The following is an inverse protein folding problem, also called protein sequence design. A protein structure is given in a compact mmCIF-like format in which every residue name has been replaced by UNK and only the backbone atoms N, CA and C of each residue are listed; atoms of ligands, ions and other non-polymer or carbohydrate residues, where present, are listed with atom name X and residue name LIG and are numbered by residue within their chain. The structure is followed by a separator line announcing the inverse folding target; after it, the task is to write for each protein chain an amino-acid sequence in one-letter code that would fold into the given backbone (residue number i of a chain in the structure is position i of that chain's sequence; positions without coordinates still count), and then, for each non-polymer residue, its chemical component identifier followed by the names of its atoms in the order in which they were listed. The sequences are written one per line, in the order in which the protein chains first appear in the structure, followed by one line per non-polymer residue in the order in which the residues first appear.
data_IF_479181596384
#
_entry.id   IF_479181596384
#
_cell.length_a   1.000
_cell.length_b   1.000
_cell.length_c   1.000
_cell.angle_alpha   90.00
_cell.angle_beta   90.00
_cell.angle_gamma   90.00
#
_symmetry.space_group_name_H-M   'P 1'
#
loop_
_entity.id
_entity.type
_entity.pdbx_description
1 polymer ?
#
# COMPACT_ATOMS: atom_id res chain seq x y z
N UNK A 1 -30.71 -0.25 -6.45
CA UNK A 1 -30.64 -1.07 -5.40
C UNK A 1 -29.45 -1.77 -5.27
N UNK A 2 -28.01 -0.75 -5.65
CA UNK A 2 -27.01 -1.73 -5.44
C UNK A 2 -25.72 -1.24 -4.32
N UNK A 3 -24.84 -1.94 -3.71
CA UNK A 3 -23.64 -1.79 -3.11
C UNK A 3 -23.42 -0.47 -1.99
N UNK A 4 -23.50 -0.89 -0.76
CA UNK A 4 -22.74 -0.21 0.22
C UNK A 4 -22.21 1.09 0.44
N UNK A 5 -22.80 1.04 1.78
CA UNK A 5 -22.10 2.44 2.87
C UNK A 5 -21.36 2.09 3.04
N UNK A 6 -20.21 2.75 2.55
CA UNK A 6 -18.49 3.01 3.87
C UNK A 6 -18.66 4.15 3.38
N UNK A 7 -19.72 5.21 4.79
CA UNK A 7 -19.03 5.81 5.08
C UNK A 7 -18.11 5.43 6.72
N UNK A 8 -17.47 4.87 7.00
CA UNK A 8 -16.87 4.95 8.04
C UNK A 8 -15.47 6.28 8.59
N UNK A 9 -16.17 6.88 9.46
CA UNK A 9 -16.29 8.14 9.71
C UNK A 9 -14.58 8.86 9.80
N UNK A 10 -13.93 10.07 9.44
CA UNK A 10 -12.48 10.67 9.76
C UNK A 10 -11.42 9.92 8.98
N UNK A 11 -11.04 11.51 8.66
CA UNK A 11 -9.31 11.51 8.13
C UNK A 11 -9.21 11.52 7.07
N UNK A 12 -8.78 11.58 5.49
CA UNK A 12 -7.70 11.79 5.15
C UNK A 12 -8.41 12.72 3.44
N UNK A 13 -9.11 13.39 3.34
CA UNK A 13 -9.46 14.57 2.72
C UNK A 13 -8.11 15.08 1.67
N UNK A 14 -7.22 14.79 1.65
CA UNK A 14 -6.54 15.75 0.86
C UNK A 14 -5.08 14.56 0.18
N UNK A 15 -4.73 13.63 1.00
CA UNK A 15 -3.92 12.70 0.25
C UNK A 15 -5.42 11.69 -0.80
N UNK A 16 -6.39 11.36 -0.53
CA UNK A 16 -7.22 10.67 -1.35
C UNK A 16 -7.49 11.01 -2.88
N UNK A 17 -7.59 12.47 -3.02
CA UNK A 17 -8.25 12.99 -4.01
C UNK A 17 -6.99 13.11 -5.07
N UNK A 18 -5.58 13.13 -5.01
CA UNK A 18 -4.61 12.77 -6.06
C UNK A 18 -4.62 11.24 -6.16
N UNK A 19 -4.90 10.25 -4.98
CA UNK A 19 -4.76 9.17 -5.54
C UNK A 19 -6.27 8.18 -5.83
N UNK A 20 -7.18 9.03 -6.08
CA UNK A 20 -8.70 8.56 -6.68
C UNK A 20 -8.28 9.09 -7.91
N UNK A 21 -7.41 9.89 -8.16
CA UNK A 21 -7.10 10.10 -9.76
C UNK A 21 -6.27 9.21 -10.19
N UNK A 22 -5.44 8.74 -10.01
CA UNK A 22 -4.32 7.68 -10.23
C UNK A 22 -4.74 6.49 -10.11
N UNK A 23 -5.82 5.60 -9.39
CA UNK A 23 -6.56 4.59 -9.40
C UNK A 23 -7.85 4.55 -9.89
N UNK A 24 -8.40 5.59 -10.15
CA UNK A 24 -9.51 5.63 -10.81
C UNK A 24 -9.28 5.07 -12.57
N UNK A 25 -7.86 5.49 -12.95
CA UNK A 25 -7.23 5.35 -14.36
C UNK A 25 -7.48 3.56 -14.58
N UNK A 26 -6.71 2.81 -13.33
CA UNK A 26 -6.40 1.55 -13.42
C UNK A 26 -7.02 0.25 -12.67
N UNK A 27 -8.37 -0.24 -13.12
CA UNK A 27 -8.61 -1.44 -12.93
C UNK A 27 -8.19 -2.18 -11.72
N UNK A 28 -8.75 -1.62 -10.48
CA UNK A 28 -8.24 -1.79 -9.14
C UNK A 28 -9.33 -2.16 -8.26
N UNK A 29 -9.27 -2.99 -7.76
CA UNK A 29 -10.26 -4.06 -6.93
C UNK A 29 -11.02 -2.89 -5.68
N UNK A 30 -12.51 -2.35 -5.41
CA UNK A 30 -12.97 -1.89 -4.88
C UNK A 30 -13.19 -1.84 -3.50
N UNK A 31 -12.27 -3.39 -2.96
CA UNK A 31 -11.62 -3.36 -1.75
C UNK A 31 -10.24 -3.70 -1.79
N UNK A 32 -9.41 -2.83 -1.19
CA UNK A 32 -8.45 -2.73 -1.05
C UNK A 32 -7.64 -2.45 0.78
N UNK A 33 -6.75 -3.85 0.80
CA UNK A 33 -6.65 -3.28 2.42
C UNK A 33 -5.66 -2.08 2.45
N UNK A 34 -5.96 -1.48 3.94
CA UNK A 34 -5.17 -0.27 4.27
C UNK A 34 -4.08 -0.20 5.51
N UNK A 35 -3.10 0.27 4.94
CA UNK A 35 -1.57 0.00 6.10
C UNK A 35 -1.67 1.35 6.31
N UNK A 36 -1.65 1.76 7.74
CA UNK A 36 -1.11 2.89 8.49
C UNK A 36 0.16 2.58 8.49
N UNK A 37 1.46 3.24 8.15
CA UNK A 37 2.53 3.33 8.14
C UNK A 37 2.82 5.14 9.04
N UNK A 38 3.42 4.58 10.52
CA UNK A 38 3.31 5.99 11.28
C UNK A 38 4.88 6.39 11.70
N UNK A 39 6.03 5.78 10.80
CA UNK A 39 7.41 6.09 10.72
C UNK A 39 7.66 5.15 9.65
N UNK A 40 8.93 5.77 9.01
CA UNK A 40 9.84 5.29 8.55
C UNK A 40 10.26 4.29 8.25
N UNK A 41 9.44 2.91 7.25
CA UNK A 41 9.60 1.51 8.12
C UNK A 41 10.37 1.06 6.24
N UNK A 42 11.09 -0.05 6.52
CA UNK A 42 11.39 -0.74 5.27
C UNK A 42 10.07 -1.38 4.61
N UNK A 43 9.92 -1.12 3.53
CA UNK A 43 8.94 -2.44 2.64
C UNK A 43 8.81 -3.60 2.86
N UNK A 44 10.35 -4.13 2.83
CA UNK A 44 9.76 -5.66 3.60
C UNK A 44 9.18 -5.79 4.85
N UNK A 45 9.12 -5.03 6.11
CA UNK A 45 8.61 -4.74 7.46
C UNK A 45 7.33 -4.62 7.29
N UNK A 46 6.72 -3.83 6.52
CA UNK A 46 5.45 -3.23 5.86
C UNK A 46 4.52 -4.69 5.37
N UNK A 47 5.43 -5.07 4.69
CA UNK A 47 4.66 -6.47 3.81
C UNK A 47 4.24 -7.70 4.97
N UNK A 48 4.89 -7.63 5.86
CA UNK A 48 4.95 -8.58 6.48
C UNK A 48 4.36 -7.99 8.04
N UNK A 49 4.28 -6.77 8.17
CA UNK A 49 2.95 -6.61 9.44
C UNK A 49 1.39 -6.64 8.89
N UNK A 50 1.73 -6.01 7.49
CA UNK A 50 0.51 -6.48 6.69
C UNK A 50 -0.05 -7.41 6.32
N UNK A 51 0.46 -8.74 6.93
CA UNK A 51 -0.03 -9.87 6.59
C UNK A 51 0.74 -10.21 4.87
N UNK A 52 1.00 -9.65 4.08
CA UNK A 52 1.25 -9.85 2.56
C UNK A 52 2.52 -11.21 2.31
N UNK A 53 3.59 -11.06 3.33
CA UNK A 53 4.37 -11.99 3.18
C UNK A 53 4.35 -12.82 4.74
N UNK A 54 4.87 -14.01 4.77
CA UNK A 54 4.53 -15.04 5.90
C UNK A 54 5.76 -14.20 6.67
N UNK A 55 7.01 -14.04 6.13
CA UNK A 55 8.19 -13.83 6.85
C UNK A 55 9.21 -12.38 6.34
N UNK A 56 9.83 -11.83 6.87
CA UNK A 56 10.73 -11.03 6.16
C UNK A 56 11.61 -11.37 5.32
N UNK A 57 12.08 -12.76 5.51
CA UNK A 57 12.67 -13.53 4.43
C UNK A 57 11.77 -13.39 2.92
N UNK A 58 10.70 -13.88 2.84
CA UNK A 58 9.88 -14.33 2.17
C UNK A 58 9.61 -12.85 1.33
N UNK A 59 9.34 -11.85 2.13
CA UNK A 59 9.22 -10.63 1.72
C UNK A 59 10.05 -10.14 0.78
N UNK A 60 11.29 -9.98 1.32
CA UNK A 60 12.76 -10.20 0.38
C UNK A 60 12.88 -10.71 -0.88
N UNK A 61 12.25 -12.03 -0.55
CA UNK A 61 12.34 -12.92 -2.38
C UNK A 61 11.46 -12.45 -3.38
N UNK A 62 10.19 -11.50 -2.63
CA UNK A 62 9.34 -11.41 -3.69
C UNK A 62 9.27 -9.89 -4.22
N UNK A 63 10.51 -9.39 -3.33
CA UNK A 63 11.01 -8.23 -3.94
C UNK A 63 12.03 -8.12 -4.68
N UNK A 64 12.92 -9.00 -4.78
CA UNK A 64 13.84 -9.21 -5.62
C UNK A 64 13.80 -10.09 -6.49
N UNK A 65 12.67 -10.87 -6.39
CA UNK A 65 11.69 -11.46 -7.53
C UNK A 65 11.16 -10.70 -8.58
N UNK A 66 11.16 -8.83 -8.37
CA UNK A 66 10.22 -8.09 -9.24
C UNK A 66 8.81 -8.43 -9.09
N UNK A 67 8.71 -9.13 -8.03
CA UNK A 67 6.98 -9.18 -7.57
C UNK A 67 6.34 -8.56 -6.53
N UNK A 68 7.30 -7.17 -6.42
CA UNK A 68 6.80 -6.24 -5.73
C UNK A 68 6.51 -4.75 -6.26
N UNK A 69 5.72 -3.77 -6.42
CA UNK A 69 5.77 -2.45 -6.78
C UNK A 69 4.94 -1.92 -6.18
N UNK A 70 5.53 -0.96 -6.51
CA UNK A 70 5.22 0.58 -5.33
C UNK A 70 4.68 1.62 -6.48
N UNK A 71 3.37 2.44 -6.68
CA UNK A 71 2.40 3.08 -7.31
C UNK A 71 2.68 3.22 -8.75
N UNK A 72 3.21 1.50 -9.04
CA UNK A 72 3.37 0.63 -10.19
C UNK A 72 4.67 0.63 -10.79
N UNK A 73 5.49 1.42 -10.03
CA UNK A 73 6.91 1.29 -10.04
C UNK A 73 7.59 0.34 -9.46
N UNK A 74 8.30 -1.27 -10.28
CA UNK A 74 8.77 -2.07 -9.54
C UNK A 74 9.72 -1.65 -8.58
N UNK A 75 10.00 -2.57 -7.36
CA UNK A 75 10.11 -2.17 -6.34
C UNK A 75 11.04 -3.52 -6.00
N UNK A 76 13.00 -3.21 -6.58
CA UNK A 76 14.05 -4.33 -6.71
C UNK A 76 14.27 -4.30 -5.78
N UNK A 77 14.32 -2.89 -4.58
CA UNK A 77 15.28 -2.98 -3.06
C UNK A 77 14.62 -3.41 -2.51
N UNK A 78 15.48 -4.26 -1.50
CA UNK A 78 15.15 -5.05 -0.21
C UNK A 78 15.03 -3.70 1.18
N UNK A 79 15.81 -2.83 0.93
CA UNK A 79 16.68 -1.72 1.69
C UNK A 79 15.40 -0.24 1.48
N UNK A 80 14.56 -0.77 0.46
CA UNK A 80 13.47 0.52 0.23
C UNK A 80 12.66 0.40 1.85
N UNK A 81 12.73 1.70 1.79
CA UNK A 81 12.21 2.50 3.08
C UNK A 81 11.16 3.22 2.56
N UNK A 82 9.50 3.11 3.07
CA UNK A 82 8.71 3.69 2.59
C UNK A 82 8.48 4.76 3.68
N UNK A 83 8.72 6.49 3.89
CA UNK A 83 8.88 7.20 4.90
C UNK A 83 7.24 7.96 4.76
N UNK A 84 6.83 7.90 6.05
CA UNK A 84 4.87 8.29 5.91
C UNK A 84 5.65 9.80 5.82
N UNK A 85 4.00 10.03 4.74
CA UNK A 85 4.56 11.72 4.28
C UNK A 85 3.47 11.96 3.42
N UNK A 86 3.45 10.42 1.85
CA UNK A 86 2.65 10.19 0.88
C UNK A 86 1.57 9.47 1.34
N UNK A 87 0.74 9.28 0.12
CA UNK A 87 -0.46 7.63 -0.08
C UNK A 87 0.60 6.93 -1.08
N UNK A 88 0.37 5.73 -0.94
CA UNK A 88 1.47 4.82 -2.15
C UNK A 88 0.72 3.21 -2.33
N UNK A 89 0.43 2.76 -3.53
CA UNK A 89 -0.27 1.66 -3.71
C UNK A 89 1.03 0.91 -3.81
N UNK A 90 1.27 -0.45 -2.41
CA UNK A 90 2.02 -1.51 -2.91
C UNK A 90 1.03 -2.91 -3.63
N UNK A 91 1.75 -2.86 -4.64
CA UNK A 91 0.88 -4.65 -5.60
C UNK A 91 2.18 -5.33 -4.65
N UNK A 92 1.66 -6.37 -3.99
CA UNK A 92 2.55 -7.91 -4.41
C UNK A 92 2.06 -9.04 -5.00
N UNK A 93 2.79 -9.32 -5.93
CA UNK A 93 2.54 -10.20 -7.05
C UNK A 93 1.39 -9.90 -8.15
N UNK A 94 0.71 -10.81 -8.13
CA UNK A 94 -0.98 -10.35 -9.26
C UNK A 94 -2.07 -10.44 -8.36
N UNK A 95 -2.48 -10.96 -7.05
CA UNK A 95 -3.36 -10.82 -6.56
C UNK A 95 -3.45 -10.20 -5.61
N UNK A 96 -2.84 -9.66 -4.87
CA UNK A 96 -2.49 -8.58 -3.58
C UNK A 96 -1.91 -7.34 -3.07
N UNK A 97 -2.88 -6.14 -3.10
CA UNK A 97 -2.91 -4.82 -3.21
C UNK A 97 -3.16 -4.20 -1.84
N UNK A 98 -1.95 -3.48 -1.46
CA UNK A 98 -1.73 -2.83 -0.11
C UNK A 98 -2.10 -1.48 -0.41
N UNK A 99 -2.66 -0.86 0.37
CA UNK A 99 -2.60 1.20 0.23
C UNK A 99 -1.98 1.20 1.27
N UNK A 100 -0.83 2.33 0.92
CA UNK A 100 0.05 2.65 2.39
C UNK A 100 -0.20 4.12 1.96
N UNK A 101 -0.28 4.35 3.57
CA UNK A 101 -1.10 5.58 3.93
C UNK A 101 -0.65 5.98 5.00
N UNK A 102 0.06 7.79 5.20
CA UNK A 102 1.10 7.98 6.28
C UNK A 102 -0.46 8.33 7.11
N UNK A 103 0.08 7.52 8.92
CA UNK A 103 -0.69 7.97 9.82
C UNK A 103 -0.28 9.47 10.15
N UNK A 104 -0.91 10.40 9.59
CA UNK A 104 -0.78 11.61 9.91
C UNK A 104 -1.39 11.78 11.34
N UNK A 105 -0.11 11.75 12.12
CA UNK A 105 -0.08 12.75 13.59
C UNK A 105 -0.39 14.06 13.17
N UNK A 106 -1.36 15.19 13.93
CA UNK A 106 -2.10 16.21 13.67
C UNK A 106 -1.12 16.93 14.33
#
# INVERSE_FOLDING_TARGET
EIVARYTSEGTSQKAEEEFDRIFIRKDAPEEMEEYRVAQASPLVDIMVDAGLAPSKGEAKRLVQGGGVSLDGDKVSDIALVFTPGDAAVLKVGKRRFLRLIAANTV
#
